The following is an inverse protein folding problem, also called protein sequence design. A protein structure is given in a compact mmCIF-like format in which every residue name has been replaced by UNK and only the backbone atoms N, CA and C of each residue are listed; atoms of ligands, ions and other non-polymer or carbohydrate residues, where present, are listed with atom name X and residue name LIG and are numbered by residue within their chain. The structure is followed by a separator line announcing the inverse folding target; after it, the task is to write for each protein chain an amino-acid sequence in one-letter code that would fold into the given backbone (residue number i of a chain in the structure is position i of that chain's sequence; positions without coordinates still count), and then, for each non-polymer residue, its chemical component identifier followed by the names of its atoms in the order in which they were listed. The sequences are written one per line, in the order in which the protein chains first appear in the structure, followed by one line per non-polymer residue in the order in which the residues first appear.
data_IF_746257155386
#
_entry.id   IF_746257155386
#
_cell.length_a   1.000
_cell.length_b   1.000
_cell.length_c   1.000
_cell.angle_alpha   90.00
_cell.angle_beta   90.00
_cell.angle_gamma   90.00
#
_symmetry.space_group_name_H-M   'P 1'
#
loop_
_entity.id
_entity.type
_entity.pdbx_description
1 polymer ?
#
# COMPACT_ATOMS: atom_id res chain seq x y z
N UNK A 1 -32.36 -21.61 -4.46
CA UNK A 1 -31.41 -21.31 -4.77
C UNK A 1 -30.63 -21.52 -3.75
N UNK A 2 -29.42 -22.20 -3.42
CA UNK A 2 -28.52 -22.30 -2.02
C UNK A 2 -28.01 -21.19 -1.78
N UNK A 3 -28.44 -20.78 -0.74
CA UNK A 3 -27.77 -19.44 -0.05
C UNK A 3 -26.34 -20.43 0.43
N UNK A 4 -25.31 -20.44 -0.63
CA UNK A 4 -23.89 -20.64 0.01
C UNK A 4 -23.65 -19.89 0.74
N UNK A 5 -23.70 -19.51 1.88
CA UNK A 5 -23.13 -18.73 3.02
C UNK A 5 -21.01 -19.21 3.68
N UNK A 6 -20.25 -18.58 2.95
CA UNK A 6 -18.74 -18.43 2.85
C UNK A 6 -18.49 -18.29 4.55
N UNK A 7 -18.40 -19.24 5.30
CA UNK A 7 -17.76 -19.05 6.61
C UNK A 7 -16.30 -17.98 6.52
N UNK A 8 -15.43 -17.81 5.52
CA UNK A 8 -14.13 -16.77 5.20
C UNK A 8 -14.26 -16.76 3.67
N UNK A 9 -13.62 -15.19 3.49
CA UNK A 9 -13.37 -15.26 2.05
C UNK A 9 -11.84 -15.23 1.80
N UNK A 10 -10.81 -15.25 1.19
CA UNK A 10 -9.73 -15.09 1.01
C UNK A 10 -9.76 -14.51 -0.98
N UNK A 11 -9.27 -13.32 -0.78
CA UNK A 11 -9.03 -12.59 -2.28
C UNK A 11 -7.42 -12.38 -2.60
N UNK A 12 -6.55 -12.01 -3.54
CA UNK A 12 -6.01 -11.48 -3.95
C UNK A 12 -5.94 -10.51 -4.55
N UNK A 13 -5.42 -9.51 -4.11
CA UNK A 13 -5.44 -7.71 -4.43
C UNK A 13 -4.01 -7.48 -4.69
N UNK A 14 -3.36 -6.41 -5.60
CA UNK A 14 -3.19 -5.74 -5.68
C UNK A 14 -3.29 -3.97 -6.70
N UNK A 15 -2.79 -2.81 -6.87
CA UNK A 15 -2.83 -1.61 -6.78
C UNK A 15 -4.43 -1.26 -6.92
N UNK A 16 -5.29 -0.28 -7.67
CA UNK A 16 -6.33 0.40 -7.88
C UNK A 16 -7.72 -0.80 -8.18
N UNK A 17 -7.14 -1.90 -9.11
CA UNK A 17 -8.08 -2.88 -9.24
C UNK A 17 -8.44 -4.12 -8.90
N UNK A 18 -8.02 -4.32 -7.87
CA UNK A 18 -7.72 -5.23 -6.87
C UNK A 18 -8.14 -4.46 -5.53
N UNK A 19 -7.92 -3.15 -5.15
CA UNK A 19 -8.31 -2.20 -4.24
C UNK A 19 -9.94 -2.64 -4.21
N UNK A 20 -10.57 -1.67 -5.62
CA UNK A 20 -11.94 -1.81 -5.93
C UNK A 20 -12.98 -3.06 -6.01
N UNK A 21 -12.15 -3.99 -6.54
CA UNK A 21 -12.90 -5.26 -6.12
C UNK A 21 -13.35 -5.79 -4.19
N UNK A 22 -11.67 -5.61 -3.32
CA UNK A 22 -11.58 -5.78 -2.60
C UNK A 22 -12.42 -4.31 -1.36
N UNK A 23 -13.05 -3.83 -1.57
CA UNK A 23 -13.87 -2.52 -1.33
C UNK A 23 -15.43 -3.04 -1.51
N UNK A 24 -15.56 -3.47 -2.63
CA UNK A 24 -17.25 -4.45 -2.75
C UNK A 24 -17.09 -5.79 -1.93
N UNK A 25 -16.17 -6.62 -1.87
CA UNK A 25 -16.66 -7.44 -1.25
C UNK A 25 -16.24 -7.07 0.29
N UNK A 26 -15.24 -6.38 0.87
CA UNK A 26 -15.87 -6.02 2.15
C UNK A 26 -17.02 -5.25 2.58
N UNK A 27 -17.99 -5.06 1.35
CA UNK A 27 -19.15 -4.21 1.87
C UNK A 27 -19.91 -5.47 2.22
N UNK A 28 -19.71 -6.78 1.66
CA UNK A 28 -20.73 -7.61 1.88
C UNK A 28 -20.34 -8.61 2.73
N UNK A 29 -18.72 -8.75 3.23
CA UNK A 29 -18.15 -9.64 3.93
C UNK A 29 -17.68 -9.35 5.31
N UNK A 30 -17.45 -8.19 5.60
CA UNK A 30 -16.67 -7.21 6.77
C UNK A 30 -15.89 -8.15 7.05
N UNK A 31 -15.58 -8.47 8.37
CA UNK A 31 -14.50 -9.57 8.56
C UNK A 31 -14.25 -11.07 8.56
N UNK A 32 -15.45 -11.21 7.61
CA UNK A 32 -15.20 -12.52 7.21
C UNK A 32 -14.28 -12.64 5.81
N UNK A 33 -13.71 -11.37 5.27
CA UNK A 33 -12.79 -10.90 4.51
C UNK A 33 -10.97 -11.13 4.56
N UNK A 34 -10.72 -11.86 4.29
CA UNK A 34 -8.65 -11.57 4.05
C UNK A 34 -8.68 -10.98 2.45
N UNK A 35 -7.40 -10.29 2.76
CA UNK A 35 -6.81 -9.71 1.22
C UNK A 35 -5.31 -9.95 1.51
N UNK A 36 -4.89 -10.57 0.25
CA UNK A 36 -3.56 -10.80 0.81
C UNK A 36 -3.23 -9.69 -0.58
N UNK A 37 -2.34 -8.78 -0.29
CA UNK A 37 -1.56 -7.67 -0.85
C UNK A 37 -0.45 -8.55 -2.04
N UNK A 38 -0.03 -7.61 -2.80
CA UNK A 38 1.41 -7.53 -3.36
C UNK A 38 2.26 -6.84 -3.00
N UNK A 39 3.56 -7.35 -2.59
CA UNK A 39 4.35 -6.40 -1.95
C UNK A 39 5.95 -6.33 -3.34
N UNK A 40 5.84 -7.15 -4.09
CA UNK A 40 6.80 -6.95 -5.52
C UNK A 40 6.85 -5.88 -6.15
N UNK A 41 6.35 -4.78 -5.51
CA UNK A 41 6.57 -3.74 -6.17
C UNK A 41 6.61 -2.38 -4.85
N UNK A 42 6.94 -2.48 -3.77
CA UNK A 42 7.67 -2.26 -2.53
C UNK A 42 8.54 -1.66 -3.03
N UNK A 43 9.11 -0.46 -2.16
CA UNK A 43 10.37 -0.07 -2.48
C UNK A 43 10.79 1.20 -1.34
N UNK A 44 12.43 1.65 -1.28
CA UNK A 44 12.91 2.46 0.20
C UNK A 44 12.83 4.03 -0.69
N UNK A 45 12.18 4.54 -0.16
CA UNK A 45 12.05 6.47 -0.57
C UNK A 45 13.11 7.08 0.63
N UNK A 46 14.02 7.99 0.42
CA UNK A 46 14.65 8.35 1.45
C UNK A 46 14.59 7.74 3.15
N UNK A 47 15.03 6.33 2.57
CA UNK A 47 14.87 5.51 4.37
C UNK A 47 13.59 5.18 4.59
N UNK A 48 12.63 5.23 3.76
CA UNK A 48 10.91 4.90 4.13
C UNK A 48 10.71 3.80 2.99
N UNK A 49 10.16 2.58 3.98
CA UNK A 49 9.59 1.87 3.26
C UNK A 49 8.06 2.08 2.68
N UNK A 50 8.15 2.29 1.41
CA UNK A 50 6.96 2.44 0.34
C UNK A 50 6.05 1.13 0.24
N UNK A 51 5.12 0.82 0.37
CA UNK A 51 3.67 -0.59 -0.24
C UNK A 51 3.16 -0.12 -0.80
N UNK A 52 3.24 0.64 -2.21
CA UNK A 52 2.21 0.96 -2.91
C UNK A 52 0.97 0.22 -3.21
N UNK A 53 0.72 -0.83 -3.53
CA UNK A 53 -0.22 -2.12 -3.02
C UNK A 53 -1.23 -1.97 -2.28
N UNK A 54 -0.06 -2.23 -1.36
CA UNK A 54 -0.84 -2.68 0.34
C UNK A 54 -1.58 -1.43 1.07
N UNK A 55 -0.84 0.04 0.64
CA UNK A 55 -1.44 1.45 0.83
C UNK A 55 -2.68 1.58 -0.08
N UNK A 56 -2.85 1.00 -1.29
CA UNK A 56 -3.73 1.45 -2.48
C UNK A 56 -4.92 0.78 -1.50
N UNK A 57 -4.62 -0.68 -1.50
CA UNK A 57 -6.34 -1.48 -1.16
C UNK A 57 -6.41 -1.18 0.73
N UNK A 58 -5.15 -0.54 1.28
CA UNK A 58 -5.49 0.06 2.47
C UNK A 58 -6.68 1.34 2.71
N UNK A 59 -6.18 1.76 1.78
CA UNK A 59 -7.09 3.15 1.66
C UNK A 59 -8.47 3.20 1.53
N UNK A 60 -8.44 2.48 0.43
CA UNK A 60 -9.85 1.94 -0.31
C UNK A 60 -10.70 1.44 1.07
N UNK A 61 -10.46 0.26 0.83
CA UNK A 61 -10.88 -0.04 2.55
C UNK A 61 -11.41 0.27 3.35
N UNK A 62 -10.22 1.33 3.87
CA UNK A 62 -10.73 2.43 5.08
C UNK A 62 -11.51 3.69 4.64
N UNK A 63 -11.98 3.49 2.87
CA UNK A 63 -12.85 4.89 3.14
C UNK A 63 -11.90 6.24 2.52
N UNK A 64 -10.53 6.36 2.71
CA UNK A 64 -9.90 7.62 2.33
C UNK A 64 -8.86 7.92 1.79
N UNK A 65 -9.07 7.45 0.50
CA UNK A 65 -8.32 7.42 -0.33
C UNK A 65 -9.01 8.46 -1.78
N UNK A 66 -8.02 9.34 -2.64
CA UNK A 66 -8.55 10.10 -3.17
C UNK A 66 -9.03 9.89 -4.52
N UNK A 67 -10.65 9.41 -4.39
CA UNK A 67 -11.27 9.12 -6.12
C UNK A 67 -10.89 9.12 -7.43
N UNK A 68 -10.70 10.80 -7.11
CA UNK A 68 -10.51 11.35 -8.51
C UNK A 68 -9.27 11.14 -9.09
N UNK A 69 -7.99 11.12 -7.98
CA UNK A 69 -6.67 10.97 -8.47
C UNK A 69 -6.61 9.20 -8.44
N UNK A 70 -7.49 8.93 -8.14
CA UNK A 70 -7.13 6.96 -8.34
C UNK A 70 -6.40 6.71 -7.39
N UNK A 71 -5.56 7.29 -6.40
CA UNK A 71 -4.07 6.94 -5.68
C UNK A 71 -3.90 7.91 -4.67
N UNK A 72 -3.46 7.64 -3.31
CA UNK A 72 -3.24 8.28 -2.23
C UNK A 72 -4.39 8.33 -0.97
N UNK A 73 -3.86 9.15 -0.63
CA UNK A 73 -5.07 10.06 0.62
C UNK A 73 -6.25 11.29 0.35
N UNK A 74 -7.23 11.10 0.32
CA UNK A 74 -8.25 12.37 0.35
C UNK A 74 -7.68 13.48 0.70
N UNK A 75 -7.74 14.89 0.09
CA UNK A 75 -7.25 16.13 0.90
C UNK A 75 -5.73 15.89 1.55
N UNK A 76 -4.85 15.36 0.40
CA UNK A 76 -3.76 15.11 0.00
C UNK A 76 -3.04 17.06 0.01
N UNK A 77 -1.72 17.18 0.67
CA UNK A 77 -1.21 18.08 0.67
C UNK A 77 0.52 18.16 0.21
N UNK A 78 1.47 18.62 0.01
CA UNK A 78 2.64 18.36 -0.75
C UNK A 78 3.35 18.83 -0.35
N UNK A 79 3.66 20.00 0.81
CA UNK A 79 4.81 20.36 1.60
C UNK A 79 5.83 20.45 1.66
N UNK A 80 5.76 18.89 2.51
CA UNK A 80 7.26 18.43 2.30
C UNK A 80 7.81 17.99 1.18
N UNK A 81 7.18 17.55 0.51
CA UNK A 81 7.82 17.38 -1.24
C UNK A 81 7.95 18.53 -1.99
N UNK A 82 7.65 20.22 -1.90
CA UNK A 82 7.97 20.87 -2.01
C UNK A 82 8.96 21.66 -1.76
N UNK A 83 8.95 21.19 -0.53
CA UNK A 83 10.63 21.58 0.80
C UNK A 83 11.30 21.01 0.42
N UNK A 84 11.38 19.26 0.12
CA UNK A 84 12.77 18.95 -0.54
C UNK A 84 12.91 19.27 -1.91
N UNK A 85 12.13 19.64 -2.81
CA UNK A 85 13.22 20.58 -3.81
C UNK A 85 13.86 22.26 -3.61
N UNK A 86 13.26 22.73 -2.53
CA UNK A 86 13.48 23.61 -2.14
C UNK A 86 15.04 23.90 -1.67
N UNK A 87 15.82 22.72 -0.79
CA UNK A 87 16.78 22.32 -0.26
C UNK A 87 17.60 22.20 -1.33
N UNK A 88 17.37 21.12 -2.03
CA UNK A 88 18.31 20.67 -3.48
C UNK A 88 18.20 19.00 -3.54
N UNK A 89 16.73 18.54 -2.95
CA UNK A 89 16.61 17.05 -2.99
C UNK A 89 16.02 17.24 -4.73
N UNK A 90 16.18 16.22 -5.21
CA UNK A 90 15.47 15.86 -6.24
C UNK A 90 14.30 14.93 -6.49
N UNK A 91 12.99 14.99 -5.49
CA UNK A 91 12.50 14.16 -5.20
C UNK A 91 11.35 13.64 -6.62
N UNK A 92 11.86 12.37 -7.27
CA UNK A 92 11.03 12.15 -8.15
C UNK A 92 10.32 11.36 -8.13
N UNK A 93 9.83 10.94 -6.30
CA UNK A 93 8.74 10.38 -6.09
C UNK A 93 8.20 10.97 -5.66
N UNK A 94 7.01 11.07 -5.64
CA UNK A 94 5.77 12.31 -5.24
C UNK A 94 5.07 11.31 -3.95
N UNK A 95 5.46 11.12 -2.51
CA UNK A 95 4.95 11.32 -1.36
C UNK A 95 3.63 12.75 -0.90
N UNK A 96 2.60 12.40 -1.04
CA UNK A 96 1.65 13.38 0.16
C UNK A 96 2.14 13.20 1.39
N UNK A 97 2.05 14.72 2.33
CA UNK A 97 2.19 15.30 3.51
C UNK A 97 1.28 13.77 4.55
N UNK A 98 0.14 13.42 4.32
CA UNK A 98 -0.73 12.77 4.98
C UNK A 98 -0.21 11.23 4.87
N UNK A 99 0.37 10.76 3.78
CA UNK A 99 0.95 9.61 2.84
C UNK A 99 1.87 9.47 3.96
N UNK A 100 3.24 10.58 4.70
CA UNK A 100 4.11 10.61 4.65
C UNK A 100 4.17 9.67 6.17
N UNK A 101 2.91 9.70 6.77
CA UNK A 101 2.95 9.23 7.86
C UNK A 101 1.94 7.53 8.42
N UNK A 102 2.04 7.26 6.76
CA UNK A 102 1.78 5.65 6.93
C UNK A 102 3.38 4.91 6.55
N UNK A 103 3.98 6.11 5.82
CA UNK A 103 5.24 4.92 5.66
C UNK A 103 6.76 5.80 6.44
N UNK A 104 6.37 6.35 7.44
CA UNK A 104 6.87 7.02 8.64
C UNK A 104 7.01 5.70 9.72
N UNK A 105 5.77 5.71 10.24
CA UNK A 105 4.88 4.45 10.77
C UNK A 105 5.58 2.59 10.39
N UNK A 106 5.38 3.01 9.30
CA UNK A 106 5.79 1.48 8.56
C UNK A 106 7.38 1.17 9.16
N UNK A 107 7.73 2.21 8.51
CA UNK A 107 9.62 2.35 8.51
C UNK A 107 10.07 2.22 9.98
N UNK A 108 9.23 3.13 10.69
CA UNK A 108 9.59 2.55 12.19
C UNK A 108 9.31 1.23 12.94
N UNK A 109 8.22 0.37 12.48
CA UNK A 109 7.58 -0.93 13.29
C UNK A 109 9.07 -1.66 12.78
N UNK A 110 9.18 -1.34 11.02
CA UNK A 110 10.17 -2.46 10.78
C UNK A 110 11.93 -2.18 11.30
N UNK A 111 12.19 -1.02 11.35
CA UNK A 111 13.62 -0.97 12.57
C UNK A 111 13.24 -1.31 13.84
N UNK A 112 12.46 -1.59 14.04
CA UNK A 112 12.36 -1.65 15.36
C UNK A 112 11.85 -3.37 16.02
N UNK A 113 12.10 -4.13 14.61
CA UNK A 113 12.25 -5.47 14.20
C UNK A 113 10.67 -6.07 14.14
N UNK A 114 9.70 -5.19 13.96
CA UNK A 114 8.51 -6.26 13.67
C UNK A 114 8.28 -6.58 12.06
N UNK A 115 7.86 -7.52 11.30
CA UNK A 115 7.20 -7.87 10.23
C UNK A 115 6.53 -6.78 9.60
N UNK A 116 6.44 -6.80 8.25
CA UNK A 116 5.64 -5.81 7.67
C UNK A 116 4.16 -6.38 7.78
N UNK A 117 3.79 -7.91 8.11
CA UNK A 117 2.66 -8.31 8.58
C UNK A 117 1.94 -7.48 9.72
N UNK A 118 2.87 -7.25 10.41
CA UNK A 118 2.93 -6.60 11.80
C UNK A 118 2.35 -5.64 11.74
N UNK A 119 3.27 -4.49 10.89
CA UNK A 119 3.54 -3.31 10.54
C UNK A 119 1.81 -2.94 9.62
N UNK A 120 1.69 -3.62 8.97
CA UNK A 120 0.54 -3.65 8.15
C UNK A 120 -0.81 -3.87 8.97
N UNK A 121 -0.95 -4.95 10.12
CA UNK A 121 -1.84 -4.97 11.11
C UNK A 121 -2.46 -3.60 11.59
N UNK A 122 -1.05 -2.81 12.10
CA UNK A 122 -0.97 -1.65 12.76
C UNK A 122 -1.46 -0.88 12.25
N UNK A 123 -1.33 -0.45 11.20
CA UNK A 123 -1.85 0.54 10.46
C UNK A 123 -3.64 0.40 9.89
N UNK A 124 -4.02 -1.18 9.83
CA UNK A 124 -5.36 -0.94 9.33
C UNK A 124 -6.04 -0.88 10.60
N UNK A 125 -5.64 -1.29 11.55
CA UNK A 125 -6.07 -1.01 12.68
C UNK A 125 -6.29 0.43 13.07
N UNK A 126 -5.42 1.41 12.99
CA UNK A 126 -5.29 2.83 13.01
C UNK A 126 -6.47 3.48 12.16
N UNK A 127 -6.53 2.65 10.80
CA UNK A 127 -7.88 3.47 10.11
C UNK A 127 -9.13 2.85 10.28
N UNK A 128 -9.19 1.86 11.02
CA UNK A 128 -10.58 1.06 11.41
C UNK A 128 -10.94 0.24 10.58
N UNK A 129 -10.57 -0.37 9.43
CA UNK A 129 -10.50 -1.36 9.01
C UNK A 129 -11.44 -2.99 9.26
N UNK A 130 -12.58 -3.34 8.53
CA UNK A 130 -13.28 -4.34 9.15
C UNK A 130 -12.39 -5.63 8.47
N UNK A 131 -12.10 -5.82 7.29
CA UNK A 131 -11.17 -6.86 6.34
C UNK A 131 -9.69 -7.14 7.11
N UNK A 132 -9.16 -8.21 7.19
CA UNK A 132 -7.69 -8.28 7.07
C UNK A 132 -7.08 -7.68 5.61
N UNK A 133 -6.10 -7.53 5.74
CA UNK A 133 -5.08 -6.76 4.91
C UNK A 133 -3.79 -7.89 5.65
N UNK A 134 -2.88 -8.71 4.38
CA UNK A 134 -1.90 -9.43 4.77
C UNK A 134 -1.43 -8.76 3.39
N UNK A 135 0.18 -8.69 3.66
CA UNK A 135 1.41 -8.52 2.66
C UNK A 135 1.42 -10.27 2.52
N UNK A 136 1.71 -10.28 1.10
CA UNK A 136 1.84 -11.99 0.57
C UNK A 136 2.68 -12.39 1.20
N UNK A 137 4.25 -11.41 1.77
CA UNK A 137 5.22 -12.27 2.29
C UNK A 137 5.51 -11.32 2.95
N UNK A 138 6.66 -11.64 4.24
CA UNK A 138 7.78 -10.82 5.39
C UNK A 138 8.85 -10.58 4.14
N UNK A 139 9.14 -11.14 3.54
CA UNK A 139 10.45 -11.80 2.96
C UNK A 139 10.60 -10.36 1.56
N UNK A 140 11.99 -10.13 1.50
CA UNK A 140 12.22 -9.14 0.75
C UNK A 140 12.01 -10.09 -0.98
N UNK A 141 10.99 -9.27 -1.29
CA UNK A 141 10.26 -9.07 -2.99
C UNK A 141 10.37 -8.06 -3.99
N UNK A 142 10.83 -8.25 -4.65
CA UNK A 142 11.37 -6.99 -5.68
C UNK A 142 10.66 -7.67 -7.11
N UNK A 143 9.99 -6.76 -7.99
CA UNK A 143 9.75 -6.81 -9.36
C UNK A 143 11.00 -6.15 -10.14
N UNK A 144 11.65 -7.41 -11.04
CA UNK A 144 12.87 -6.63 -11.95
C UNK A 144 12.72 -6.83 -13.28
N UNK A 145 12.80 -6.12 -14.03
CA UNK A 145 12.91 -5.48 -15.63
C UNK A 145 14.01 -6.39 -16.10
N UNK A 146 14.34 -7.66 -17.18
CA UNK A 146 15.16 -7.18 -18.06
C UNK A 146 14.93 -6.63 -19.17
N UNK A 147 16.09 -5.59 -18.61
CA UNK A 147 16.40 -4.77 -20.53
C UNK A 147 17.38 -5.15 -21.20
N UNK A 148 17.52 -4.14 -22.53
CA UNK A 148 18.56 -4.20 -23.04
C UNK A 148 19.55 -3.92 -22.81
N UNK A 149 19.89 -2.71 -21.43
CA UNK A 149 20.97 -2.00 -20.91
C UNK A 149 20.68 -3.21 -19.33
N UNK A 150 20.31 -3.72 -19.00
CA UNK A 150 20.55 -4.84 -18.35
C UNK A 150 19.55 -5.08 -17.08
N UNK A 151 19.08 -5.47 -15.72
CA UNK A 151 18.25 -5.51 -14.84
C UNK A 151 17.53 -4.25 -14.46
N UNK A 152 16.82 -3.99 -14.73
CA UNK A 152 15.86 -2.68 -14.01
C UNK A 152 15.24 -2.88 -12.84
N UNK A 153 15.31 -1.90 -11.42
CA UNK A 153 14.01 -2.23 -10.82
C UNK A 153 12.84 -1.81 -11.51
N UNK A 154 11.55 -2.41 -11.34
CA UNK A 154 10.22 -1.58 -11.50
C UNK A 154 10.14 -0.33 -11.88
N UNK A 155 10.35 0.29 -10.47
CA UNK A 155 10.29 1.43 -10.09
C UNK A 155 10.81 2.75 -11.14
N UNK A 156 12.04 2.20 -11.04
CA UNK A 156 13.23 3.14 -12.11
C UNK A 156 12.86 3.10 -13.41
N UNK A 157 12.24 1.98 -13.91
CA UNK A 157 12.30 1.93 -15.82
C UNK A 157 10.91 2.88 -15.77
N UNK A 158 10.36 3.50 -14.89
CA UNK A 158 9.10 4.15 -15.20
C UNK A 158 9.78 6.08 -15.33
N UNK A 159 11.48 6.27 -15.64
CA UNK A 159 11.86 7.66 -15.97
C UNK A 159 12.02 7.36 -17.15
#
# INVERSE_FOLDING_TARGET
MQNTTWSHVVALAGGVGGAKLAEGLQQRLGSHLTIVGNVADDEEFWGLHVSPDLDTVMYWLAGVNDVKRGWGLLGETWHNFETLEQIGSEPWFRLGDRDLATHLTRSTLLREGKTLTEATARLTRGWGMQAQLLPVTDDYLRTMLETDIGPLKFQTSSL
#
